data_IF_003015169657
#
_entry.id   IF_003015169657
#
_cell.length_a   1.000
_cell.length_b   1.000
_cell.length_c   1.000
_cell.angle_alpha   90.00
_cell.angle_beta   90.00
_cell.angle_gamma   90.00
#
_symmetry.space_group_name_H-M   'P 1'
#
loop_
_entity.id
_entity.type
_entity.pdbx_description
1 polymer ?
#
# COMPACT_ATOMS: atom_id res chain seq x y z
N UNK A 1 24.38 -6.16 -4.71
CA UNK A 1 23.74 -6.11 -5.99
C UNK A 1 22.05 -6.05 -5.30
N UNK A 2 21.19 -6.80 -5.06
CA UNK A 2 19.79 -6.98 -4.35
C UNK A 2 19.80 -6.13 -3.07
N UNK A 3 20.88 -5.74 -1.88
CA UNK A 3 20.90 -5.17 -0.87
C UNK A 3 21.23 -3.58 -1.10
N UNK A 4 22.04 -3.18 -2.54
CA UNK A 4 21.89 -2.14 -2.90
C UNK A 4 20.24 -1.23 -3.37
N UNK A 5 19.63 -1.79 -3.78
CA UNK A 5 18.46 -1.61 -4.52
C UNK A 5 17.42 -1.72 -3.50
N UNK A 6 17.24 -2.54 -2.49
CA UNK A 6 16.05 -2.87 -1.69
C UNK A 6 16.43 -2.10 -0.73
N UNK A 7 15.35 -0.55 -0.15
CA UNK A 7 15.54 0.55 0.65
C UNK A 7 16.19 1.39 0.21
N UNK A 8 17.10 1.56 -0.72
CA UNK A 8 17.12 2.89 -1.45
C UNK A 8 16.43 3.30 -2.98
N UNK A 9 16.63 2.44 -4.00
CA UNK A 9 15.45 2.10 -5.19
C UNK A 9 14.42 2.05 -4.86
N UNK A 10 13.95 0.93 -4.05
CA UNK A 10 12.66 0.27 -3.94
C UNK A 10 12.81 0.06 -2.81
N UNK A 11 11.76 0.26 -2.14
CA UNK A 11 10.68 0.86 -1.05
C UNK A 11 9.35 -0.16 -1.29
N UNK A 12 9.07 -0.73 0.05
CA UNK A 12 7.97 -1.83 0.39
C UNK A 12 7.48 -0.99 1.92
N UNK A 13 6.06 -0.85 1.65
CA UNK A 13 5.27 -0.91 2.74
C UNK A 13 4.11 -1.83 2.56
N UNK A 14 4.67 -2.71 3.61
CA UNK A 14 3.48 -4.24 4.74
C UNK A 14 2.30 -3.15 4.86
N UNK A 15 1.86 -4.26 5.06
CA UNK A 15 0.17 -4.68 4.91
C UNK A 15 0.00 -4.53 6.57
N UNK A 16 0.69 -4.76 7.75
CA UNK A 16 0.65 -4.32 9.07
C UNK A 16 2.12 -3.43 9.76
N UNK A 17 1.19 -2.44 9.76
CA UNK A 17 2.43 -1.49 10.50
C UNK A 17 2.79 -2.30 11.87
N UNK A 18 2.05 -2.81 12.75
CA UNK A 18 2.27 -3.20 14.21
C UNK A 18 3.35 -4.00 14.02
N UNK A 19 3.75 -5.10 13.08
CA UNK A 19 4.27 -6.32 12.73
C UNK A 19 5.42 -5.67 12.24
N UNK A 20 5.41 -4.85 11.59
CA UNK A 20 6.31 -4.17 10.34
C UNK A 20 7.73 -3.01 11.50
N UNK A 21 6.80 -2.62 12.76
CA UNK A 21 7.56 -1.75 13.88
C UNK A 21 8.24 -2.97 14.69
N UNK A 22 9.37 -2.15 14.97
CA UNK A 22 10.27 -3.46 15.73
C UNK A 22 10.02 -2.37 17.35
N UNK A 23 9.09 -3.15 18.29
CA UNK A 23 8.68 -2.58 19.41
C UNK A 23 9.68 -2.12 20.25
N UNK A 24 10.80 -2.92 20.67
CA UNK A 24 11.92 -2.48 21.56
C UNK A 24 12.64 -0.89 20.78
N UNK A 25 12.39 -0.57 20.09
CA UNK A 25 12.96 0.78 19.46
C UNK A 25 12.14 1.30 18.73
N UNK A 26 12.65 2.54 19.40
CA UNK A 26 12.12 3.91 19.29
C UNK A 26 11.91 4.24 17.51
N UNK A 27 10.94 4.91 17.87
CA UNK A 27 10.24 5.55 15.78
C UNK A 27 11.44 6.18 15.39
N UNK A 28 11.81 7.27 15.69
CA UNK A 28 12.93 8.05 14.88
C UNK A 28 14.30 7.09 15.08
N UNK A 29 14.53 6.10 16.31
CA UNK A 29 15.51 5.30 16.05
C UNK A 29 15.38 4.71 14.78
N UNK A 30 14.72 3.74 14.42
CA UNK A 30 14.10 2.57 13.17
C UNK A 30 14.18 3.89 11.93
N UNK A 31 13.77 4.91 11.74
CA UNK A 31 13.85 5.76 11.07
C UNK A 31 15.45 6.45 10.71
N UNK A 32 16.13 6.65 11.84
CA UNK A 32 17.66 6.95 11.71
C UNK A 32 18.54 5.54 10.81
N UNK A 33 18.05 4.58 11.39
CA UNK A 33 18.54 3.38 11.10
C UNK A 33 18.80 3.20 9.50
N UNK A 34 17.34 3.14 8.84
CA UNK A 34 17.00 2.81 7.19
C UNK A 34 17.99 4.02 6.60
N UNK A 35 17.72 5.24 7.21
CA UNK A 35 18.84 6.53 6.58
C UNK A 35 20.06 6.16 6.39
N UNK A 36 20.79 5.40 7.76
CA UNK A 36 22.12 5.52 7.94
C UNK A 36 22.49 3.91 7.27
N UNK A 37 21.80 3.26 6.95
CA UNK A 37 21.85 1.90 6.31
C UNK A 37 22.47 2.74 4.42
N UNK A 38 21.91 3.26 4.20
CA UNK A 38 21.76 3.28 2.58
C UNK A 38 22.43 4.92 2.38
N UNK A 39 22.71 6.37 3.02
CA UNK A 39 22.49 7.37 3.02
C UNK A 39 23.62 7.39 3.82
N UNK A 40 23.91 7.47 5.12
CA UNK A 40 25.02 7.35 5.95
C UNK A 40 24.61 8.66 6.52
N UNK A 41 25.50 9.64 6.59
CA UNK A 41 25.79 11.13 7.50
C UNK A 41 26.18 10.80 8.83
N UNK A 42 25.66 12.06 9.73
CA UNK A 42 26.03 12.37 10.90
C UNK A 42 24.82 12.06 11.84
N UNK A 43 24.90 11.66 12.77
CA UNK A 43 23.43 11.76 14.03
C UNK A 43 23.09 12.45 14.02
N UNK A 44 23.30 13.97 13.80
CA UNK A 44 22.43 15.12 14.06
C UNK A 44 21.57 14.99 12.15
N UNK A 45 22.20 15.27 11.47
CA UNK A 45 21.83 15.52 10.26
C UNK A 45 20.74 13.85 9.71
N UNK A 46 21.00 12.89 10.19
CA UNK A 46 19.68 11.56 10.33
C UNK A 46 18.78 11.98 10.87
N UNK A 47 19.03 12.80 12.38
CA UNK A 47 17.87 13.31 13.07
C UNK A 47 16.64 14.13 12.52
N UNK A 48 17.37 15.51 11.97
CA UNK A 48 16.83 16.08 11.51
C UNK A 48 15.95 15.74 10.21
N UNK A 49 16.51 15.20 9.28
CA UNK A 49 15.92 13.99 8.20
C UNK A 49 14.94 13.34 8.69
N UNK A 50 14.87 12.87 10.03
CA UNK A 50 13.51 12.11 10.28
C UNK A 50 12.69 13.32 11.01
N UNK A 51 12.61 14.20 11.35
CA UNK A 51 12.18 15.03 11.89
C UNK A 51 11.53 15.78 10.68
N UNK A 52 12.10 15.71 9.57
CA UNK A 52 11.23 16.31 8.30
C UNK A 52 10.49 15.51 7.64
N UNK A 53 11.06 14.21 7.56
CA UNK A 53 10.28 12.79 7.27
C UNK A 53 8.86 12.64 7.92
N UNK A 54 8.85 13.04 9.53
CA UNK A 54 7.49 12.82 10.50
C UNK A 54 7.06 14.13 9.90
N UNK A 55 7.15 15.30 9.80
CA UNK A 55 6.13 16.49 9.64
C UNK A 55 5.62 16.27 8.07
N UNK A 56 6.40 15.47 7.10
CA UNK A 56 6.04 15.05 5.48
C UNK A 56 4.65 14.06 5.76
N UNK A 57 4.84 13.48 6.42
CA UNK A 57 3.91 11.99 6.60
C UNK A 57 2.63 12.44 7.58
N UNK A 58 2.60 13.87 8.16
CA UNK A 58 1.45 14.59 8.85
C UNK A 58 1.64 13.23 10.17
N UNK A 59 2.75 13.39 11.06
CA UNK A 59 2.50 13.01 12.57
C UNK A 59 2.55 14.27 13.02
N UNK A 60 1.63 14.77 13.92
CA UNK A 60 1.31 15.92 14.99
C UNK A 60 2.73 15.87 15.99
N UNK A 61 3.29 17.03 16.27
CA UNK A 61 4.47 17.04 17.03
C UNK A 61 5.84 16.10 17.18
N UNK A 62 6.03 16.44 15.82
CA UNK A 62 7.24 15.25 15.47
C UNK A 62 8.20 15.36 16.81
N UNK A 63 8.83 16.52 17.25
CA UNK A 63 10.04 16.41 18.51
C UNK A 63 9.45 16.06 19.25
N UNK A 64 8.77 15.41 20.02
CA UNK A 64 8.09 14.53 20.62
C UNK A 64 7.68 13.13 20.61
N UNK A 65 7.30 13.22 19.41
CA UNK A 65 6.97 11.72 19.19
C UNK A 65 8.49 10.78 18.34
N UNK A 66 9.35 11.95 18.04
CA UNK A 66 10.71 10.81 17.39
C UNK A 66 11.08 9.97 18.37
N UNK A 67 11.07 10.07 20.04
CA UNK A 67 11.36 9.47 20.93
C UNK A 67 10.29 8.39 21.59
N UNK A 68 8.97 8.33 20.92
CA UNK A 68 7.77 7.56 21.45
C UNK A 68 8.42 5.57 20.79
N UNK A 69 7.76 4.59 21.53
CA UNK A 69 7.88 3.65 21.03
C UNK A 69 6.73 3.37 20.00
N UNK A 70 6.53 2.12 19.28
CA UNK A 70 5.27 1.85 18.26
C UNK A 70 4.09 1.68 19.03
N UNK A 71 4.18 0.86 20.12
CA UNK A 71 3.08 0.94 21.18
C UNK A 71 2.04 1.74 21.67
N UNK A 72 2.99 3.18 21.87
CA UNK A 72 2.19 4.23 22.29
C UNK A 72 1.92 5.11 21.06
N UNK A 73 1.49 4.72 19.94
CA UNK A 73 1.14 5.06 18.61
C UNK A 73 -0.60 4.95 18.46
N UNK A 74 -1.31 5.27 17.64
CA UNK A 74 -2.49 4.75 17.38
C UNK A 74 -1.77 3.96 15.94
N UNK A 75 -2.80 3.27 14.77
CA UNK A 75 -2.63 2.40 14.14
C UNK A 75 -2.39 3.10 12.68
N UNK A 76 -3.27 4.32 12.71
CA UNK A 76 -3.20 5.00 11.88
C UNK A 76 -1.64 5.94 11.47
N UNK A 77 -1.16 6.42 12.57
CA UNK A 77 0.06 7.12 13.15
C UNK A 77 1.04 5.88 12.97
N UNK A 78 1.11 4.61 13.22
CA UNK A 78 2.51 3.73 12.61
C UNK A 78 2.54 3.43 11.01
N UNK A 79 1.34 3.39 10.77
CA UNK A 79 1.05 3.73 9.23
C UNK A 79 1.84 4.99 8.82
N UNK A 80 1.58 5.87 9.03
CA UNK A 80 2.77 7.14 8.77
C UNK A 80 3.56 6.87 8.63
N UNK A 81 4.54 6.30 10.33
CA UNK A 81 5.67 5.74 10.15
C UNK A 81 6.32 5.36 9.62
N UNK A 82 5.72 4.09 9.24
CA UNK A 82 6.13 3.01 8.41
C UNK A 82 5.95 3.57 6.81
N UNK A 83 5.21 4.34 6.29
CA UNK A 83 5.30 5.03 5.21
C UNK A 83 6.97 6.05 5.51
N UNK A 84 6.99 7.28 6.52
CA UNK A 84 8.19 7.69 6.30
C UNK A 84 9.08 7.13 6.47
N UNK A 85 9.83 5.63 6.70
CA UNK A 85 10.32 4.87 6.90
C UNK A 85 11.03 4.36 5.56
N UNK A 86 9.97 3.81 4.83
CA UNK A 86 9.95 3.55 3.61
C UNK A 86 10.05 4.14 2.51
N UNK A 87 9.69 5.84 2.63
CA UNK A 87 10.69 6.89 1.81
C UNK A 87 11.39 8.29 2.10
N UNK A 88 12.44 7.31 3.39
CA UNK A 88 13.16 7.95 3.78
C UNK A 88 14.96 8.13 2.85
N UNK A 89 14.78 7.40 2.18
CA UNK A 89 15.64 7.10 1.13
C UNK A 89 15.64 7.74 0.01
N UNK A 90 14.47 8.38 -0.19
CA UNK A 90 14.04 8.66 -1.96
C UNK A 90 13.75 7.74 -2.76
N UNK A 91 13.00 6.29 -2.43
CA UNK A 91 12.87 5.34 -3.49
C UNK A 91 12.67 6.16 -5.10
N UNK A 92 12.68 5.15 -6.17
CA UNK A 92 12.40 5.10 -7.64
C UNK A 92 11.06 5.14 -7.41
N UNK A 93 10.47 3.39 -6.78
CA UNK A 93 9.49 3.14 -6.98
C UNK A 93 8.90 2.41 -5.22
N UNK A 94 7.88 3.01 -5.07
CA UNK A 94 7.28 2.01 -3.78
C UNK A 94 6.44 1.59 -4.12
N UNK A 95 6.57 0.33 -3.22
CA UNK A 95 5.10 -0.79 -3.37
C UNK A 95 4.79 -0.95 -1.79
N UNK A 96 3.52 -0.70 -2.12
CA UNK A 96 2.31 -0.53 -1.19
C UNK A 96 1.68 -1.83 -0.99
N UNK A 97 1.83 -2.51 -0.25
CA UNK A 97 0.76 -4.02 0.00
C UNK A 97 -0.32 -3.99 1.10
N UNK A 98 -1.43 -3.49 0.86
CA UNK A 98 -2.65 -3.16 1.20
C UNK A 98 -2.34 -2.05 2.86
N UNK A 99 -2.04 -0.91 2.18
CA UNK A 99 -1.46 0.31 3.37
C UNK A 99 -2.92 0.93 3.94
N UNK A 100 -4.08 0.57 3.86
CA UNK A 100 -4.80 0.60 4.68
C UNK A 100 -5.98 -0.03 5.35
N UNK A 101 -5.12 -1.60 5.07
CA UNK A 101 -5.81 -2.60 6.08
C UNK A 101 -5.67 -2.02 7.38
N UNK A 102 -7.38 -2.87 8.17
CA UNK A 102 -7.37 -2.73 9.78
C UNK A 102 -7.38 -0.81 10.41
N UNK A 103 -7.71 -0.08 8.91
CA UNK A 103 -7.88 1.29 10.00
C UNK A 103 -9.21 1.73 9.32
N UNK A 104 -9.67 2.69 9.86
CA UNK A 104 -10.84 3.17 9.46
C UNK A 104 -11.23 3.67 8.43
N UNK A 105 -12.53 4.14 7.96
CA UNK A 105 -12.08 4.50 6.18
C UNK A 105 -12.13 6.09 6.39
N UNK A 106 -12.01 7.07 7.56
CA UNK A 106 -11.46 8.33 7.44
C UNK A 106 -10.06 8.31 7.28
N UNK A 107 -8.82 7.23 8.20
CA UNK A 107 -7.97 7.32 8.14
C UNK A 107 -7.41 6.29 6.66
N UNK A 108 -8.20 5.42 6.08
CA UNK A 108 -7.78 4.95 4.86
C UNK A 108 -7.70 6.22 3.56
N UNK A 109 -9.29 6.98 3.73
CA UNK A 109 -8.99 7.85 2.51
C UNK A 109 -7.15 8.61 3.04
N UNK A 110 -7.08 9.15 3.74
CA UNK A 110 -6.21 10.09 4.29
C UNK A 110 -4.57 9.50 4.11
N UNK A 111 -4.48 8.54 4.14
CA UNK A 111 -3.35 7.24 4.04
C UNK A 111 -3.01 7.09 2.45
N UNK A 112 -3.90 7.22 1.58
CA UNK A 112 -3.68 7.10 0.00
C UNK A 112 -3.33 8.53 -0.33
N UNK A 113 -4.21 9.70 0.04
CA UNK A 113 -4.02 10.91 0.08
C UNK A 113 -2.55 11.18 -0.26
N UNK A 114 -2.18 10.84 1.15
CA UNK A 114 -0.42 11.05 1.02
C UNK A 114 0.16 10.22 0.75
N UNK A 115 -0.21 8.85 0.50
CA UNK A 115 0.67 8.35 -0.88
C UNK A 115 0.72 8.89 -2.53
N UNK A 116 -0.23 9.43 -2.96
CA UNK A 116 -0.53 10.39 -3.99
C UNK A 116 0.46 11.74 -4.18
N UNK A 117 0.12 12.17 -2.93
CA UNK A 117 1.17 13.33 -2.84
C UNK A 117 2.03 12.91 -2.50
N UNK A 118 2.66 11.64 -1.55
CA UNK A 118 4.16 11.55 -1.92
C UNK A 118 4.71 11.42 -3.49
N UNK A 119 3.87 10.72 -4.07
CA UNK A 119 4.06 10.00 -5.43
C UNK A 119 4.35 11.00 -6.60
N UNK A 120 3.72 12.19 -6.49
CA UNK A 120 3.78 13.80 -7.22
C UNK A 120 5.06 14.23 -6.99
N UNK A 121 5.14 14.68 -5.59
CA UNK A 121 6.61 15.53 -4.86
C UNK A 121 7.58 14.52 -4.83
N UNK A 122 7.78 13.47 -4.64
CA UNK A 122 9.28 12.77 -5.15
C UNK A 122 9.53 12.26 -5.84
N UNK A 123 8.64 12.40 -7.35
CA UNK A 123 8.64 11.85 -8.58
C UNK A 123 9.30 10.22 -9.03
N UNK A 124 8.27 9.58 -7.65
CA UNK A 124 8.74 8.14 -7.57
C UNK A 124 7.41 7.62 -8.32
N UNK A 125 7.21 6.41 -8.31
CA UNK A 125 6.98 5.06 -9.10
C UNK A 125 6.11 4.40 -7.96
N UNK A 126 4.53 4.45 -8.29
CA UNK A 126 3.85 4.05 -7.08
C UNK A 126 3.07 2.42 -7.48
N UNK A 127 3.36 1.55 -6.91
CA UNK A 127 2.34 0.12 -6.88
C UNK A 127 1.49 -0.04 -5.84
N UNK A 128 0.67 0.51 -6.16
CA UNK A 128 -0.61 -0.26 -4.87
C UNK A 128 -1.14 -1.42 -4.97
N UNK A 129 -1.17 -2.44 -3.89
CA UNK A 129 -1.96 -3.41 -4.56
C UNK A 129 -2.94 -3.30 -3.06
N UNK A 130 -4.18 -3.88 -3.52
CA UNK A 130 -5.16 -3.23 -2.96
C UNK A 130 -6.81 -3.89 -2.70
N UNK A 131 -7.46 -4.57 -2.20
CA UNK A 131 -9.11 -4.80 -2.81
C UNK A 131 -9.56 -4.19 -2.87
N UNK A 132 -9.73 -2.92 -2.24
CA UNK A 132 -10.48 -1.62 -2.86
C UNK A 132 -10.37 -1.30 -4.07
N UNK A 133 -11.25 -1.28 -4.71
CA UNK A 133 -12.23 -0.89 -6.31
C UNK A 133 -12.23 0.56 -5.97
N UNK A 134 -12.99 1.27 -4.96
CA UNK A 134 -13.37 2.30 -5.02
C UNK A 134 -12.28 3.41 -4.94
N UNK A 135 -11.27 2.54 -4.49
CA UNK A 135 -9.60 3.75 -4.46
C UNK A 135 -9.12 3.59 -6.01
N UNK A 136 -8.82 1.85 -6.13
CA UNK A 136 -8.19 1.66 -7.30
C UNK A 136 -8.80 2.50 -8.20
N UNK A 137 -10.30 2.89 -8.64
CA UNK A 137 -10.80 3.89 -9.47
C UNK A 137 -10.19 5.55 -9.31
N UNK A 138 -9.59 6.00 -8.42
CA UNK A 138 -8.94 7.33 -7.68
C UNK A 138 -7.99 7.29 -7.75
N UNK A 139 -7.07 6.01 -7.58
CA UNK A 139 -5.61 6.51 -7.72
C UNK A 139 -4.80 5.69 -8.91
N UNK A 140 -5.30 4.51 -9.62
CA UNK A 140 -5.02 4.35 -10.62
C UNK A 140 -4.84 4.61 -11.86
N UNK A 141 -3.52 4.89 -12.71
CA UNK A 141 -3.76 4.71 -14.29
C UNK A 141 -4.03 3.87 -14.72
N UNK A 142 -3.22 2.42 -14.12
CA UNK A 142 -3.19 1.13 -14.51
C UNK A 142 -3.80 0.09 -13.92
N UNK A 143 -4.13 -1.00 -14.66
CA UNK A 143 -4.50 -2.24 -13.21
C UNK A 143 -4.61 -3.54 -13.73
N UNK A 144 -3.72 -3.82 -12.83
CA UNK A 144 -3.69 -6.12 -13.28
C UNK A 144 -4.28 -6.57 -11.59
N UNK A 145 -5.20 -6.69 -12.67
CA UNK A 145 -6.48 -7.41 -12.16
C UNK A 145 -5.53 -9.53 -11.75
N UNK A 146 -5.49 -9.63 -10.28
CA UNK A 146 -4.74 -10.85 -10.27
C UNK A 146 -6.24 -11.66 -9.33
N UNK A 147 -6.32 -12.90 -10.01
CA UNK A 147 -7.10 -14.47 -9.66
C UNK A 147 -6.11 -15.58 -8.81
N UNK A 148 -6.31 -16.26 -8.14
CA UNK A 148 -5.52 -17.75 -7.78
C UNK A 148 -4.57 -17.94 -8.40
N UNK A 149 -3.51 -16.70 -7.80
CA UNK A 149 -2.04 -16.06 -8.14
C UNK A 149 -1.62 -15.76 -10.08
N UNK A 150 -2.40 -15.85 -10.73
CA UNK A 150 -2.00 -15.48 -12.15
C UNK A 150 -2.85 -13.85 -12.46
N UNK A 151 -2.18 -13.36 -13.17
CA UNK A 151 -2.30 -12.04 -13.90
C UNK A 151 -3.63 -12.79 -15.05
N UNK A 152 -5.13 -11.76 -14.65
CA UNK A 152 -5.65 -12.29 -15.91
C UNK A 152 -6.63 -11.32 -16.73
N UNK A 153 -6.99 -9.78 -16.56
CA UNK A 153 -6.38 -8.68 -17.16
C UNK A 153 -5.86 -7.57 -16.42
N UNK A 154 -5.09 -7.23 -17.51
CA UNK A 154 -4.41 -5.91 -16.89
C UNK A 154 -4.74 -4.41 -18.54
N UNK A 155 -4.90 -3.52 -17.61
CA UNK A 155 -5.15 -2.22 -18.85
C UNK A 155 -4.92 -0.69 -18.57
N UNK A 156 -5.45 0.33 -18.84
CA UNK A 156 -5.56 1.79 -18.68
C UNK A 156 -6.93 1.43 -17.22
N UNK A 157 -6.66 2.45 -16.57
CA UNK A 157 -8.02 1.83 -15.45
C UNK A 157 -8.91 2.13 -16.47
N UNK A 158 -9.61 3.44 -16.93
CA UNK A 158 -10.17 3.44 -17.78
C UNK A 158 -10.95 2.62 -18.18
N UNK A 159 -10.52 1.92 -18.95
CA UNK A 159 -10.19 1.02 -19.80
C UNK A 159 -11.17 -0.53 -19.24
N UNK A 160 -10.85 -1.09 -18.21
CA UNK A 160 -10.94 -1.68 -17.00
C UNK A 160 -12.30 -1.50 -16.44
N UNK A 161 -12.51 -0.54 -16.45
CA UNK A 161 -13.79 -0.01 -15.44
C UNK A 161 -14.59 0.29 -16.38
N UNK A 162 -14.74 0.61 -17.66
CA UNK A 162 -15.87 0.82 -18.69
C UNK A 162 -16.02 -0.57 -19.60
N UNK A 163 -15.00 -1.58 -19.71
CA UNK A 163 -15.27 -2.30 -20.69
C UNK A 163 -14.53 -3.57 -20.05
N UNK A 164 -14.46 -3.92 -18.77
CA UNK A 164 -14.17 -5.32 -18.51
C UNK A 164 -14.06 -6.53 -19.19
N UNK A 165 -13.00 -7.29 -19.84
CA UNK A 165 -13.43 -8.28 -20.77
C UNK A 165 -13.28 -9.74 -19.98
N UNK A 166 -12.36 -9.74 -18.78
CA UNK A 166 -12.59 -11.25 -18.20
C UNK A 166 -13.60 -11.02 -17.14
N UNK A 167 -13.99 -12.03 -17.26
CA UNK A 167 -15.48 -12.49 -16.39
C UNK A 167 -15.38 -12.71 -14.66
N UNK A 168 -13.95 -12.97 -14.51
CA UNK A 168 -13.70 -12.49 -12.70
C UNK A 168 -13.66 -11.19 -12.53
N UNK A 169 -13.36 -10.21 -13.16
CA UNK A 169 -13.38 -8.49 -13.42
C UNK A 169 -14.71 -8.00 -13.74
N UNK A 170 -15.65 -8.50 -14.39
CA UNK A 170 -17.10 -8.14 -14.56
C UNK A 170 -17.33 -8.14 -13.33
N UNK A 171 -17.44 -9.71 -12.81
CA UNK A 171 -18.37 -9.85 -11.64
C UNK A 171 -17.52 -8.84 -10.35
N UNK A 172 -16.44 -8.93 -10.26
CA UNK A 172 -15.58 -7.80 -8.93
C UNK A 172 -16.58 -6.23 -9.09
N UNK A 173 -16.25 -5.92 -10.60
CA UNK A 173 -17.34 -4.87 -10.34
C UNK A 173 -18.28 -4.69 -10.44
N UNK A 174 -19.33 -5.66 -10.61
CA UNK A 174 -20.44 -5.67 -10.06
C UNK A 174 -20.75 -6.38 -8.55
N UNK A 175 -19.75 -5.99 -7.71
CA UNK A 175 -20.41 -6.75 -6.45
C UNK A 175 -20.01 -5.05 -5.58
N UNK A 176 -19.68 -4.02 -6.43
CA UNK A 176 -19.55 -2.57 -6.54
C UNK A 176 -21.10 -1.94 -5.99
N UNK A 177 -20.98 -1.59 -4.79
CA UNK A 177 -22.95 -0.77 -4.94
C UNK A 177 -22.95 -0.15 -5.79
N UNK A 178 -21.92 0.80 -6.26
CA UNK A 178 -21.80 2.10 -7.56
C UNK A 178 -22.60 1.33 -8.89
N UNK A 179 -22.04 0.31 -9.12
CA UNK A 179 -22.73 -0.56 -10.29
C UNK A 179 -23.87 -1.34 -9.54
N UNK A 180 -24.37 -1.45 -8.76
CA UNK A 180 -25.53 -2.33 -8.05
C UNK A 180 -26.81 -1.67 -8.65
N UNK A 181 -27.24 -0.75 -9.53
CA UNK A 181 -28.17 0.06 -9.42
C UNK A 181 -29.59 -0.78 -9.62
N UNK A 182 -30.20 -0.46 -8.35
CA UNK A 182 -31.69 -1.38 -8.41
C UNK A 182 -31.67 -2.83 -8.06
N UNK A 183 -30.70 -2.91 -7.22
CA UNK A 183 -30.21 -4.63 -6.62
C UNK A 183 -30.69 -4.78 -5.55
N UNK A 184 -31.59 -5.19 -4.78
CA UNK A 184 -31.43 -5.37 -2.87
C UNK A 184 -30.25 -6.40 -2.96
N UNK A 185 -29.60 -6.82 -3.83
CA UNK A 185 -28.82 -7.88 -3.64
C UNK A 185 -27.62 -7.80 -3.87
N UNK A 186 -26.12 -7.86 -3.84
CA UNK A 186 -24.83 -7.77 -4.52
C UNK A 186 -24.28 -9.15 -4.97
N UNK A 187 -23.89 -9.12 -6.51
CA UNK A 187 -24.11 -10.64 -7.04
C UNK A 187 -22.54 -10.87 -6.33
N UNK A 188 -22.49 -11.85 -5.67
CA UNK A 188 -20.98 -12.83 -5.55
C UNK A 188 -20.76 -13.73 -6.22
N UNK A 189 -19.50 -13.86 -6.72
CA UNK A 189 -19.10 -15.49 -7.86
C UNK A 189 -19.27 -16.80 -6.77
N UNK A 190 -20.21 -17.70 -7.08
CA UNK A 190 -19.86 -18.97 -6.64
C UNK A 190 -18.90 -19.86 -5.95
N UNK A 191 -18.93 -20.63 -5.40
CA UNK A 191 -17.68 -21.75 -4.79
C UNK A 191 -16.91 -20.99 -4.50
N UNK A 192 -15.09 -21.64 -4.33
CA UNK A 192 -14.09 -20.97 -3.93
C UNK A 192 -12.42 -20.73 -4.92
N UNK A 193 -12.19 -20.47 -4.44
CA UNK A 193 -11.05 -19.96 -5.21
C UNK A 193 -9.97 -21.14 -5.51
N UNK A 194 -9.72 -21.63 -6.39
CA UNK A 194 -8.64 -23.10 -6.78
C UNK A 194 -7.35 -22.64 -5.91
N UNK A 195 -7.32 -23.36 -4.86
CA UNK A 195 -5.80 -24.02 -4.29
C UNK A 195 -4.74 -24.13 -5.00
N UNK A 196 -3.35 -24.56 -4.51
CA UNK A 196 -2.53 -24.69 -5.49
C UNK A 196 -2.44 -26.45 -5.40
N UNK A 197 -3.23 -27.39 -5.07
CA UNK A 197 -3.65 -28.33 -5.67
C UNK A 197 -5.18 -29.03 -6.36
N UNK A 198 -5.36 -27.79 -6.53
CA UNK A 198 -6.85 -28.14 -6.69
C UNK A 198 -7.03 -26.80 -7.77
N UNK A 199 -6.03 -27.18 -8.49
CA UNK A 199 -6.42 -25.91 -9.81
C UNK A 199 -7.00 -26.97 -11.12
N UNK A 200 -7.74 -26.61 -11.81
CA UNK A 200 -8.69 -27.07 -12.62
C UNK A 200 -7.20 -26.83 -14.19
N UNK A 201 -7.86 -27.78 -15.02
CA UNK A 201 -7.11 -27.70 -16.21
C UNK A 201 -7.76 -26.11 -17.03
N UNK A 202 -6.83 -26.04 -17.68
CA UNK A 202 -6.77 -24.76 -18.44
C UNK A 202 -7.62 -23.02 -17.46
N UNK A 203 -8.86 -22.37 -18.06
CA UNK A 203 -9.01 -21.11 -16.70
C UNK A 203 -9.34 -21.58 -15.41
N UNK A 204 -8.92 -20.94 -14.82
CA UNK A 204 -8.90 -21.26 -13.13
C UNK A 204 -10.26 -20.46 -12.49
N UNK A 205 -10.93 -19.94 -13.48
CA UNK A 205 -12.52 -19.35 -13.37
C UNK A 205 -12.96 -20.61 -13.33
N UNK A 206 -13.06 -21.64 -14.25
CA UNK A 206 -13.82 -22.15 -14.56
C UNK A 206 -15.21 -22.97 -13.93
N UNK A 207 -14.42 -23.33 -12.68
CA UNK A 207 -15.40 -23.99 -11.65
C UNK A 207 -16.33 -23.20 -11.35
N UNK A 208 -16.52 -21.88 -11.12
CA UNK A 208 -17.33 -21.24 -10.83
C UNK A 208 -17.78 -20.21 -11.69
#
# INVERSE_FOLDING_TARGET
EKRELVGADIAMIFQDPMTSLNPAYTVGFQIMEAIKAHQGGSKKERRERTLELLRLVGIPDPESRIDVYPHQLSGGMSQRVMIAMAIACKPRLLIADEPTTALDVTIQAQIVDLLLELQQKECMSLILITHDLALVAEAAHRIIVMYAGQVVEEGRAEDIFREPKHPYTQALLRSLPEFAEGKSRLQSLPGVVPGKYDRPQGCLLNPR
#
